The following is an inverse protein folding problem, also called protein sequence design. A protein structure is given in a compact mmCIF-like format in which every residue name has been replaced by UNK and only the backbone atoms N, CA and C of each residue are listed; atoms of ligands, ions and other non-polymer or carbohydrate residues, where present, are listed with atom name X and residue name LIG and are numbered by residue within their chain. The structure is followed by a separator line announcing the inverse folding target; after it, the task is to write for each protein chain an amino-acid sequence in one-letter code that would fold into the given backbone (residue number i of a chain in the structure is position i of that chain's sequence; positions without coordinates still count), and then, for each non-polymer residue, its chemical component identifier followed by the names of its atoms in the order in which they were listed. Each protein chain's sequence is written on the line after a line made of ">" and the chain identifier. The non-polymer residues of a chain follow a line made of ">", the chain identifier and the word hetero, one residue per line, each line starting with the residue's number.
data_IF_607044537740
#
_entry.id   IF_607044537740
#
_cell.length_a   1.000
_cell.length_b   1.000
_cell.length_c   1.000
_cell.angle_alpha   90.00
_cell.angle_beta   90.00
_cell.angle_gamma   90.00
#
_symmetry.space_group_name_H-M   'P 1'
#
loop_
_entity.id
_entity.type
_entity.pdbx_description
1 polymer ?
2 non-polymer ?
3 non-polymer ?
4 non-polymer ?
5 water ?
#
# COMPACT_ATOMS: atom_id res chain seq x y z
N UNK A 5 8.56 -10.31 -20.36
CA UNK A 5 7.81 -10.43 -19.12
C UNK A 5 8.72 -10.20 -17.93
N UNK A 6 10.01 -9.91 -18.18
CA UNK A 6 10.90 -9.91 -17.03
C UNK A 6 10.97 -8.52 -16.39
N UNK A 7 11.62 -8.47 -15.22
CA UNK A 7 11.77 -7.22 -14.49
C UNK A 7 12.96 -7.29 -13.57
N UNK A 8 13.29 -6.14 -12.96
CA UNK A 8 14.41 -6.00 -12.02
C UNK A 8 13.83 -6.07 -10.61
N UNK A 9 14.26 -7.08 -9.85
CA UNK A 9 13.78 -7.24 -8.49
C UNK A 9 14.52 -6.32 -7.56
N UNK A 10 13.79 -5.75 -6.61
CA UNK A 10 14.32 -4.93 -5.52
C UNK A 10 14.16 -5.63 -4.16
N UNK A 11 13.89 -6.92 -4.17
CA UNK A 11 13.65 -7.56 -2.87
C UNK A 11 12.49 -6.93 -2.13
N UNK A 12 12.54 -6.95 -0.81
CA UNK A 12 11.50 -6.33 0.01
C UNK A 12 12.00 -4.95 0.42
N UNK A 13 11.89 -4.01 -0.49
CA UNK A 13 12.30 -2.64 -0.22
C UNK A 13 11.10 -1.88 0.34
N UNK A 14 11.14 -1.54 1.62
CA UNK A 14 10.03 -0.83 2.22
C UNK A 14 9.85 0.53 1.55
N UNK A 15 8.60 0.93 1.35
CA UNK A 15 8.29 2.24 0.81
C UNK A 15 8.16 3.28 1.90
N UNK A 16 7.95 2.87 3.13
CA UNK A 16 7.79 3.82 4.22
C UNK A 16 6.90 3.28 5.32
N UNK A 17 6.70 4.12 6.32
CA UNK A 17 5.80 3.84 7.42
C UNK A 17 4.37 4.17 7.01
N UNK A 18 3.49 3.19 7.12
CA UNK A 18 2.08 3.38 6.82
C UNK A 18 1.34 3.80 8.07
N UNK A 19 0.66 4.94 7.99
CA UNK A 19 -0.16 5.37 9.11
C UNK A 19 -1.41 4.53 9.20
N UNK A 20 -1.76 4.14 10.42
CA UNK A 20 -2.96 3.37 10.69
C UNK A 20 -4.11 4.22 11.21
N UNK A 21 -3.91 5.54 11.30
CA UNK A 21 -4.84 6.39 12.04
C UNK A 21 -5.44 7.49 11.19
N UNK A 22 -5.32 7.42 9.88
CA UNK A 22 -5.85 8.45 9.01
C UNK A 22 -6.42 7.80 7.76
N UNK A 23 -7.45 8.47 7.21
CA UNK A 23 -7.98 8.12 5.90
C UNK A 23 -7.48 9.07 4.82
N UNK A 24 -6.58 9.99 5.15
CA UNK A 24 -6.03 10.89 4.16
C UNK A 24 -5.10 10.12 3.22
N UNK A 25 -4.86 10.71 2.06
CA UNK A 25 -3.97 10.11 1.03
C UNK A 25 -2.52 10.24 1.51
N UNK A 26 -1.89 9.10 1.72
CA UNK A 26 -0.53 9.02 2.21
C UNK A 26 0.39 8.91 0.99
N UNK A 27 1.35 9.82 0.88
CA UNK A 27 2.31 9.87 -0.21
C UNK A 27 3.63 9.23 0.18
N UNK A 28 4.23 8.48 -0.76
CA UNK A 28 5.54 7.88 -0.58
C UNK A 28 6.36 8.17 -1.83
N UNK A 29 7.57 8.67 -1.65
CA UNK A 29 8.46 8.88 -2.77
C UNK A 29 9.15 7.57 -3.12
N UNK A 30 9.17 7.24 -4.41
CA UNK A 30 9.78 5.98 -4.82
C UNK A 30 11.30 6.04 -4.61
N UNK A 31 11.92 4.89 -4.34
CA UNK A 31 13.39 4.85 -4.35
C UNK A 31 13.92 5.28 -5.70
N UNK A 32 15.12 5.89 -5.69
CA UNK A 32 15.59 6.56 -6.91
C UNK A 32 15.75 5.56 -8.05
N UNK A 33 16.10 4.29 -7.75
CA UNK A 33 16.28 3.34 -8.84
C UNK A 33 15.00 3.19 -9.66
N UNK A 34 13.84 3.28 -8.99
CA UNK A 34 12.60 3.08 -9.73
C UNK A 34 12.13 4.33 -10.47
N UNK A 35 12.82 5.46 -10.28
CA UNK A 35 12.33 6.71 -10.84
C UNK A 35 12.55 6.83 -12.33
N UNK A 36 13.31 5.91 -12.94
CA UNK A 36 13.46 5.88 -14.38
C UNK A 36 12.71 4.69 -14.99
N UNK A 37 11.96 3.95 -14.19
CA UNK A 37 11.21 2.82 -14.72
C UNK A 37 9.93 3.29 -15.40
N UNK A 38 9.27 2.35 -16.10
CA UNK A 38 7.94 2.58 -16.64
C UNK A 38 6.84 1.91 -15.83
N UNK A 39 7.16 0.85 -15.09
CA UNK A 39 6.21 0.19 -14.23
C UNK A 39 6.90 -0.22 -12.94
N UNK A 40 6.13 -0.27 -11.86
CA UNK A 40 6.63 -0.72 -10.57
C UNK A 40 5.76 -1.85 -10.05
N UNK A 41 6.39 -2.78 -9.35
CA UNK A 41 5.73 -3.91 -8.71
C UNK A 41 5.79 -3.68 -7.22
N UNK A 42 4.61 -3.72 -6.59
CA UNK A 42 4.54 -3.42 -5.18
C UNK A 42 3.83 -4.56 -4.46
N UNK A 43 4.10 -4.66 -3.16
CA UNK A 43 3.56 -5.70 -2.28
C UNK A 43 3.02 -4.98 -1.05
N UNK A 44 1.73 -5.16 -0.78
CA UNK A 44 1.08 -4.58 0.40
C UNK A 44 0.52 -5.73 1.23
N UNK A 45 0.89 -5.76 2.51
CA UNK A 45 0.39 -6.76 3.44
C UNK A 45 -0.14 -6.04 4.66
N UNK A 46 -1.06 -6.72 5.33
CA UNK A 46 -1.67 -6.16 6.53
C UNK A 46 -2.07 -7.31 7.45
N UNK A 47 -2.24 -6.97 8.72
CA UNK A 47 -2.74 -7.94 9.68
C UNK A 47 -3.43 -7.17 10.80
N UNK A 48 -4.40 -7.83 11.41
CA UNK A 48 -5.19 -7.22 12.48
C UNK A 48 -5.55 -8.28 13.52
N UNK A 49 -5.26 -8.00 14.78
CA UNK A 49 -5.62 -8.91 15.85
C UNK A 49 -6.76 -8.31 16.66
N UNK A 50 -6.55 -8.11 17.96
CA UNK A 50 -7.59 -7.53 18.81
C UNK A 50 -7.61 -6.03 18.55
N UNK A 51 -8.29 -5.64 17.47
CA UNK A 51 -8.24 -4.29 16.93
C UNK A 51 -9.03 -3.34 17.82
N UNK A 52 -8.84 -2.05 17.55
CA UNK A 52 -9.61 -0.99 18.18
C UNK A 52 -10.74 -0.49 17.30
N UNK A 53 -10.89 -1.05 16.10
CA UNK A 53 -11.95 -0.67 15.17
C UNK A 53 -12.61 -1.94 14.62
N UNK A 54 -13.75 -1.76 13.94
CA UNK A 54 -14.45 -2.84 13.26
C UNK A 54 -14.97 -2.36 11.91
N UNK A 55 -14.75 -3.14 10.87
CA UNK A 55 -15.38 -2.88 9.58
C UNK A 55 -14.38 -3.00 8.44
N UNK A 56 -14.92 -2.96 7.24
CA UNK A 56 -14.07 -3.12 6.05
C UNK A 56 -13.29 -1.84 5.77
N UNK A 57 -11.99 -1.97 5.57
CA UNK A 57 -11.08 -0.92 5.11
C UNK A 57 -10.59 -1.37 3.74
N UNK A 58 -11.21 -0.84 2.69
CA UNK A 58 -10.64 -1.02 1.38
C UNK A 58 -9.46 -0.06 1.29
N UNK A 59 -8.24 -0.58 1.36
CA UNK A 59 -7.04 0.26 1.24
C UNK A 59 -6.84 0.49 -0.24
N UNK A 60 -6.75 1.76 -0.65
CA UNK A 60 -6.52 2.12 -2.04
C UNK A 60 -5.05 2.43 -2.25
N UNK A 61 -4.47 1.84 -3.28
CA UNK A 61 -3.07 2.03 -3.65
C UNK A 61 -3.06 2.54 -5.09
N UNK A 62 -2.33 3.63 -5.34
CA UNK A 62 -2.37 4.13 -6.71
C UNK A 62 -1.17 4.97 -7.07
N UNK A 63 -0.88 5.00 -8.37
CA UNK A 63 -0.05 6.09 -8.89
C UNK A 63 -0.95 6.98 -9.73
N UNK A 64 -0.47 8.18 -10.02
CA UNK A 64 -1.26 9.10 -10.82
C UNK A 64 -0.39 9.83 -11.84
N UNK A 65 -1.00 10.10 -12.99
CA UNK A 65 -0.39 10.94 -14.03
C UNK A 65 -1.41 12.00 -14.36
N UNK A 66 -1.12 13.23 -13.96
CA UNK A 66 -2.16 14.25 -14.00
C UNK A 66 -3.40 13.79 -13.26
N UNK A 67 -4.55 13.93 -13.92
CA UNK A 67 -5.84 13.53 -13.39
C UNK A 67 -6.06 12.03 -13.39
N UNK A 68 -5.24 11.26 -14.11
CA UNK A 68 -5.49 9.84 -14.25
C UNK A 68 -4.91 9.11 -13.05
N UNK A 69 -5.71 8.27 -12.40
CA UNK A 69 -5.21 7.41 -11.33
C UNK A 69 -5.25 5.95 -11.78
N UNK A 70 -4.30 5.18 -11.25
CA UNK A 70 -4.13 3.77 -11.59
C UNK A 70 -4.25 3.06 -10.25
N UNK A 71 -5.44 2.52 -10.00
CA UNK A 71 -5.84 2.14 -8.65
C UNK A 71 -5.94 0.63 -8.44
N UNK A 72 -5.41 0.22 -7.32
CA UNK A 72 -5.60 -1.13 -6.77
C UNK A 72 -6.13 -1.01 -5.36
N UNK A 73 -6.68 -2.12 -4.86
CA UNK A 73 -7.27 -2.13 -3.53
C UNK A 73 -6.88 -3.40 -2.80
N UNK A 74 -6.81 -3.30 -1.46
CA UNK A 74 -6.55 -4.44 -0.59
C UNK A 74 -7.53 -4.36 0.58
N UNK A 75 -8.21 -5.47 0.90
CA UNK A 75 -9.13 -5.46 2.03
C UNK A 75 -8.40 -5.72 3.35
N UNK A 76 -8.63 -4.85 4.34
CA UNK A 76 -8.29 -5.11 5.72
C UNK A 76 -9.59 -5.02 6.51
N UNK A 77 -9.92 -6.05 7.30
CA UNK A 77 -11.20 -6.08 7.99
C UNK A 77 -10.94 -6.29 9.48
N UNK A 78 -10.56 -5.23 10.19
CA UNK A 78 -10.40 -5.34 11.64
C UNK A 78 -11.72 -5.69 12.32
N UNK A 79 -11.61 -6.40 13.45
CA UNK A 79 -12.77 -6.80 14.24
C UNK A 79 -12.37 -6.67 15.70
N UNK A 80 -12.85 -5.62 16.35
CA UNK A 80 -12.41 -5.29 17.69
C UNK A 80 -12.75 -6.41 18.65
N UNK A 81 -11.79 -6.75 19.50
CA UNK A 81 -11.98 -7.74 20.53
C UNK A 81 -11.58 -9.16 20.18
N UNK A 82 -11.30 -9.47 18.93
CA UNK A 82 -11.08 -10.86 18.61
C UNK A 82 -9.73 -11.34 19.10
N UNK A 83 -9.66 -12.64 19.42
CA UNK A 83 -8.45 -13.26 19.89
C UNK A 83 -7.73 -14.05 18.82
N UNK A 84 -7.71 -13.50 17.62
CA UNK A 84 -7.11 -14.13 16.47
C UNK A 84 -6.42 -13.03 15.67
N UNK A 85 -5.55 -13.45 14.75
CA UNK A 85 -4.88 -12.52 13.83
C UNK A 85 -5.40 -12.82 12.43
N UNK A 86 -6.07 -11.80 11.82
CA UNK A 86 -6.37 -11.82 10.41
C UNK A 86 -5.26 -11.19 9.59
N UNK A 87 -5.15 -11.57 8.32
CA UNK A 87 -4.04 -11.12 7.52
C UNK A 87 -4.39 -11.18 6.04
N UNK A 88 -3.80 -10.29 5.26
CA UNK A 88 -4.06 -10.27 3.82
C UNK A 88 -2.88 -9.61 3.14
N UNK A 89 -2.73 -9.89 1.86
CA UNK A 89 -1.72 -9.24 1.05
C UNK A 89 -2.08 -9.36 -0.42
N UNK A 90 -1.41 -8.53 -1.22
CA UNK A 90 -1.55 -8.56 -2.67
C UNK A 90 -0.30 -7.87 -3.23
N UNK A 91 0.10 -8.34 -4.41
CA UNK A 91 1.25 -7.80 -5.13
C UNK A 91 0.82 -7.49 -6.55
N UNK A 92 1.09 -6.26 -6.98
CA UNK A 92 0.52 -5.80 -8.25
C UNK A 92 1.37 -4.71 -8.89
N UNK A 93 1.18 -4.57 -10.19
CA UNK A 93 1.93 -3.63 -11.02
C UNK A 93 1.15 -2.32 -11.14
N UNK A 94 1.90 -1.21 -11.12
CA UNK A 94 1.37 0.11 -11.38
C UNK A 94 2.28 0.85 -12.36
N UNK A 95 1.73 1.78 -13.13
CA UNK A 95 2.59 2.65 -13.96
C UNK A 95 3.47 3.51 -13.06
N UNK A 96 4.71 3.68 -13.48
CA UNK A 96 5.64 4.61 -12.84
C UNK A 96 5.44 5.95 -13.52
N UNK A 97 4.91 6.93 -12.80
CA UNK A 97 4.46 8.16 -13.39
C UNK A 97 5.44 9.31 -13.11
N UNK A 98 5.14 10.48 -13.68
CA UNK A 98 6.17 11.52 -13.71
C UNK A 98 6.45 12.12 -12.33
N UNK A 99 5.55 11.98 -11.36
CA UNK A 99 5.77 12.61 -10.06
C UNK A 99 6.54 11.71 -9.11
N UNK A 100 6.88 10.48 -9.52
CA UNK A 100 7.77 9.60 -8.77
C UNK A 100 7.25 9.30 -7.38
N UNK A 101 5.94 9.27 -7.22
CA UNK A 101 5.27 8.95 -5.98
C UNK A 101 4.28 7.80 -6.15
N UNK A 102 3.97 7.17 -5.03
CA UNK A 102 2.91 6.20 -4.91
C UNK A 102 2.09 6.55 -3.68
N UNK A 103 0.78 6.29 -3.74
CA UNK A 103 -0.16 6.73 -2.72
C UNK A 103 -0.91 5.55 -2.13
N UNK A 104 -1.23 5.68 -0.84
CA UNK A 104 -2.02 4.70 -0.09
C UNK A 104 -3.05 5.47 0.72
N UNK A 105 -4.30 5.01 0.68
CA UNK A 105 -5.34 5.64 1.50
C UNK A 105 -6.24 4.56 2.10
N UNK A 106 -6.34 4.57 3.43
CA UNK A 106 -7.39 3.81 4.11
C UNK A 106 -8.74 4.44 3.84
N UNK A 107 -9.76 3.61 3.59
CA UNK A 107 -11.13 4.12 3.62
C UNK A 107 -11.74 4.10 5.01
N UNK A 108 -11.19 3.28 5.92
CA UNK A 108 -11.43 3.37 7.36
C UNK A 108 -10.08 3.20 8.03
N UNK A 109 -9.72 4.12 8.92
CA UNK A 109 -8.47 3.96 9.67
C UNK A 109 -8.61 2.75 10.58
N UNK A 110 -7.75 1.74 10.46
CA UNK A 110 -7.91 0.53 11.26
C UNK A 110 -7.40 0.65 12.68
N UNK A 111 -6.66 1.71 13.02
CA UNK A 111 -6.05 1.83 14.32
C UNK A 111 -4.74 1.06 14.41
N UNK A 112 -3.88 1.51 15.31
CA UNK A 112 -2.57 0.88 15.48
C UNK A 112 -2.62 -0.37 16.35
N UNK A 113 -3.60 -0.48 17.23
CA UNK A 113 -3.58 -1.54 18.23
C UNK A 113 -3.58 -2.91 17.56
N UNK A 114 -2.55 -3.72 17.85
CA UNK A 114 -2.48 -5.12 17.45
C UNK A 114 -2.61 -5.31 15.97
N UNK A 115 -2.30 -4.28 15.22
CA UNK A 115 -2.49 -4.32 13.76
C UNK A 115 -1.27 -3.77 13.07
N UNK A 116 -1.20 -4.01 11.77
CA UNK A 116 -0.08 -3.51 11.01
C UNK A 116 -0.42 -3.55 9.54
N UNK A 117 0.32 -2.73 8.85
CA UNK A 117 0.33 -2.67 7.36
C UNK A 117 1.76 -2.34 6.83
N UNK A 118 2.26 -3.19 6.01
CA UNK A 118 3.66 -3.05 5.49
C UNK A 118 3.58 -2.96 3.96
N UNK A 119 4.33 -1.99 3.40
CA UNK A 119 4.17 -1.56 2.03
C UNK A 119 5.55 -1.54 1.40
N UNK A 120 5.72 -2.33 0.34
CA UNK A 120 7.02 -2.53 -0.29
C UNK A 120 6.95 -2.31 -1.80
N UNK A 121 8.06 -1.84 -2.35
CA UNK A 121 8.29 -1.96 -3.78
C UNK A 121 9.25 -3.14 -3.99
N UNK A 122 8.83 -4.12 -4.79
CA UNK A 122 9.60 -5.34 -4.96
C UNK A 122 10.18 -5.47 -6.34
N UNK A 123 9.88 -4.55 -7.24
CA UNK A 123 10.53 -4.62 -8.56
C UNK A 123 10.13 -3.47 -9.43
N UNK A 124 10.79 -3.39 -10.56
CA UNK A 124 10.42 -2.40 -11.57
C UNK A 124 10.82 -2.91 -12.94
N UNK A 125 10.17 -2.35 -13.96
CA UNK A 125 10.68 -2.52 -15.32
C UNK A 125 10.59 -1.27 -16.11
#
# INVERSE_FOLDING_TARGET
>A
GGSAATWTSLGLTSLGAVSMTTTTEQSFTLPVAAQTASQILVYLRCHSGNASTTGADDIRIYTKEGAATYDHYLLMFPYAGQGAVGYNSDSFWLPKTSDNKIYLAHSMAPGSANSGCNFYITGYK
#
